data_IF_659444844565
#
_entry.id   IF_659444844565
#
_cell.length_a   1.000
_cell.length_b   1.000
_cell.length_c   1.000
_cell.angle_alpha   90.00
_cell.angle_beta   90.00
_cell.angle_gamma   90.00
#
_symmetry.space_group_name_H-M   'P 1'
#
loop_
_entity.id
_entity.type
_entity.pdbx_description
1 polymer ?
#
# COMPACT_ATOMS: atom_id res chain seq x y z
N UNK A 1 -38.72 3.25 81.88
CA UNK A 1 -37.62 4.24 81.16
C UNK A 1 -36.63 3.47 80.14
N UNK A 2 -36.82 3.89 79.20
CA UNK A 2 -36.03 4.10 77.72
C UNK A 2 -36.33 2.34 77.13
N UNK A 3 -36.33 3.23 75.28
CA UNK A 3 -36.82 2.54 74.15
C UNK A 3 -35.54 2.03 73.29
N UNK A 4 -36.22 1.62 72.28
CA UNK A 4 -34.60 0.90 71.24
C UNK A 4 -34.48 -0.29 71.43
N UNK A 5 -34.08 -0.76 70.04
CA UNK A 5 -34.13 -0.91 69.15
C UNK A 5 -34.79 -2.19 68.33
N UNK A 6 -35.93 -2.07 67.81
CA UNK A 6 -36.57 -2.91 66.37
C UNK A 6 -35.83 -2.60 65.05
N UNK A 7 -35.30 -2.16 64.55
CA UNK A 7 -35.23 -1.83 63.18
C UNK A 7 -33.58 -1.76 62.33
N UNK A 8 -32.40 -2.98 63.19
CA UNK A 8 -31.06 -3.05 62.54
C UNK A 8 -30.94 -4.19 62.05
N UNK A 9 -31.49 -4.90 61.56
CA UNK A 9 -31.10 -6.40 61.70
C UNK A 9 -31.93 -6.87 59.93
N UNK A 10 -32.67 -5.74 59.25
CA UNK A 10 -33.40 -6.27 57.87
C UNK A 10 -32.75 -5.61 57.24
N UNK A 11 -31.68 -4.58 57.11
CA UNK A 11 -31.21 -3.26 55.82
C UNK A 11 -29.83 -4.40 55.28
N UNK A 12 -29.12 -5.02 56.31
CA UNK A 12 -27.82 -5.60 55.56
C UNK A 12 -28.04 -7.01 55.03
N UNK A 13 -29.40 -7.79 55.01
CA UNK A 13 -29.38 -8.99 54.36
C UNK A 13 -30.50 -8.43 52.37
N UNK A 14 -30.77 -7.42 52.63
CA UNK A 14 -30.92 -6.52 51.27
C UNK A 14 -30.10 -6.35 50.12
N UNK A 15 -28.85 -5.86 50.81
CA UNK A 15 -27.80 -5.56 50.31
C UNK A 15 -27.00 -6.49 49.86
N UNK A 16 -26.78 -7.51 50.32
CA UNK A 16 -25.45 -8.76 49.66
C UNK A 16 -26.71 -9.36 48.90
N UNK A 17 -28.14 -9.22 48.86
CA UNK A 17 -28.82 -9.88 47.84
C UNK A 17 -28.55 -9.32 46.06
N UNK A 18 -28.48 -7.76 46.53
CA UNK A 18 -28.32 -7.17 45.08
C UNK A 18 -27.01 -7.32 44.66
N UNK A 19 -26.37 -7.01 45.42
CA UNK A 19 -24.62 -7.15 45.07
C UNK A 19 -24.45 -8.56 44.26
N UNK A 20 -24.61 -9.83 44.22
CA UNK A 20 -25.02 -11.18 43.97
C UNK A 20 -25.49 -11.56 43.00
N UNK A 21 -26.66 -10.39 42.59
CA UNK A 21 -27.63 -10.49 41.51
C UNK A 21 -26.45 -9.89 40.00
N UNK A 22 -26.22 -9.02 40.61
CA UNK A 22 -25.47 -7.67 39.53
C UNK A 22 -23.99 -8.07 38.80
N UNK A 23 -23.00 -9.31 39.47
CA UNK A 23 -21.77 -9.98 39.71
C UNK A 23 -22.22 -11.27 38.44
N UNK A 24 -23.63 -11.65 38.56
CA UNK A 24 -23.96 -12.90 37.42
C UNK A 24 -23.98 -12.40 35.98
N UNK A 25 -24.23 -11.06 36.18
CA UNK A 25 -24.87 -10.60 34.62
C UNK A 25 -24.01 -10.48 33.48
N UNK A 26 -22.48 -9.84 33.94
CA UNK A 26 -21.10 -9.71 33.53
C UNK A 26 -20.31 -10.21 32.76
N UNK A 27 -20.76 -11.44 32.99
CA UNK A 27 -20.04 -12.94 32.51
C UNK A 27 -20.57 -13.82 31.18
N UNK A 28 -21.60 -13.17 30.96
CA UNK A 28 -22.03 -13.76 29.81
C UNK A 28 -22.01 -12.78 28.37
N UNK A 29 -21.28 -12.40 27.80
CA UNK A 29 -21.14 -11.84 26.40
C UNK A 29 -19.90 -12.31 26.18
N UNK A 30 -20.11 -13.81 25.32
CA UNK A 30 -19.29 -14.68 24.59
C UNK A 30 -19.41 -13.99 23.67
N UNK A 31 -19.05 -12.80 22.77
CA UNK A 31 -18.86 -12.38 21.18
C UNK A 31 -18.84 -13.18 20.47
N UNK A 32 -19.47 -14.28 19.88
CA UNK A 32 -19.04 -15.36 18.65
C UNK A 32 -18.84 -14.16 17.96
N UNK A 33 -17.51 -13.95 17.72
CA UNK A 33 -17.31 -13.21 16.23
C UNK A 33 -18.25 -14.35 15.52
N UNK A 34 -19.41 -14.42 14.67
CA UNK A 34 -19.24 -15.52 13.76
C UNK A 34 -18.54 -15.45 12.06
N UNK A 35 -17.54 -15.97 12.54
CA UNK A 35 -16.57 -16.30 10.88
C UNK A 35 -17.72 -16.82 10.44
N UNK A 36 -17.55 -16.55 8.63
CA UNK A 36 -18.29 -17.50 7.71
C UNK A 36 -17.54 -19.09 8.04
N UNK A 37 -18.89 -19.84 8.00
CA UNK A 37 -18.61 -21.31 8.22
C UNK A 37 -17.91 -21.61 6.90
N UNK A 38 -16.69 -21.92 7.22
CA UNK A 38 -15.99 -22.43 6.16
C UNK A 38 -16.16 -24.23 5.53
N UNK A 39 -17.53 -24.11 5.22
CA UNK A 39 -17.89 -25.31 4.55
C UNK A 39 -16.80 -26.37 3.77
N UNK A 40 -15.64 -26.45 4.41
CA UNK A 40 -14.69 -27.18 3.49
C UNK A 40 -14.68 -26.64 1.81
N UNK A 41 -14.91 -25.31 2.08
CA UNK A 41 -14.58 -24.89 0.68
C UNK A 41 -12.90 -24.29 0.61
N UNK A 42 -12.15 -23.94 1.50
CA UNK A 42 -10.70 -24.15 1.15
C UNK A 42 -10.41 -25.39 0.73
N UNK A 43 -10.84 -26.38 1.70
CA UNK A 43 -10.35 -28.06 0.97
C UNK A 43 -10.26 -28.41 -0.34
N UNK A 44 -11.60 -27.97 -0.66
CA UNK A 44 -12.04 -27.94 -2.12
C UNK A 44 -11.05 -27.32 -2.63
N UNK A 45 -10.80 -26.13 -2.96
CA UNK A 45 -10.17 -25.72 -3.52
C UNK A 45 -8.59 -25.81 -3.70
N UNK A 46 -8.22 -26.00 -2.90
CA UNK A 46 -6.77 -26.81 -2.34
C UNK A 46 -6.66 -28.39 -3.15
N UNK A 47 -7.39 -29.20 -2.91
CA UNK A 47 -7.28 -30.63 -4.04
C UNK A 47 -7.58 -30.15 -5.43
N UNK A 48 -8.01 -28.83 -5.85
CA UNK A 48 -8.26 -28.36 -7.10
C UNK A 48 -7.16 -27.79 -7.74
N UNK A 49 -6.14 -27.15 -6.91
CA UNK A 49 -5.09 -26.44 -6.99
C UNK A 49 -4.10 -27.86 -7.24
N UNK A 50 -3.66 -28.98 -6.56
CA UNK A 50 -2.99 -29.92 -6.18
C UNK A 50 -2.92 -30.57 -7.58
N UNK A 51 -4.84 -31.16 -7.56
CA UNK A 51 -4.58 -31.53 -8.77
C UNK A 51 -4.47 -31.29 -10.63
N UNK A 52 -4.62 -30.06 -10.26
CA UNK A 52 -3.55 -29.29 -11.35
C UNK A 52 -2.36 -29.60 -11.66
N UNK A 53 -1.62 -28.87 -10.16
CA UNK A 53 0.35 -29.14 -10.05
C UNK A 53 0.18 -30.75 -10.77
N UNK A 54 -0.30 -31.63 -10.09
CA UNK A 54 -0.31 -33.17 -10.64
C UNK A 54 -0.16 -33.51 -12.11
N UNK A 55 -0.99 -32.40 -12.82
CA UNK A 55 -0.98 -31.86 -14.08
C UNK A 55 0.15 -31.38 -15.37
N UNK A 56 0.94 -30.76 -14.19
CA UNK A 56 1.90 -29.60 -14.82
C UNK A 56 1.04 -28.73 -15.30
N UNK A 57 -0.39 -28.37 -14.85
CA UNK A 57 -0.97 -27.42 -15.26
C UNK A 57 -0.85 -26.26 -13.75
N UNK A 58 0.33 -25.55 -14.43
CA UNK A 58 0.54 -24.44 -13.13
C UNK A 58 0.07 -23.07 -13.60
N UNK A 59 -0.56 -22.66 -14.82
CA UNK A 59 -1.21 -21.71 -14.70
C UNK A 59 -2.89 -21.89 -14.07
N UNK A 60 -3.30 -23.21 -14.27
CA UNK A 60 -4.65 -23.48 -13.56
C UNK A 60 -4.24 -22.92 -12.34
N UNK A 61 -3.80 -24.18 -11.28
CA UNK A 61 -3.46 -24.11 -10.00
C UNK A 61 -2.89 -22.44 -9.99
N UNK A 62 -2.20 -22.10 -9.87
CA UNK A 62 -2.10 -20.56 -10.35
C UNK A 62 -3.37 -19.63 -9.86
N UNK A 63 -3.84 -19.75 -10.96
CA UNK A 63 -5.20 -18.95 -10.61
C UNK A 63 -6.52 -19.39 -9.67
N UNK A 64 -6.00 -20.86 -9.21
CA UNK A 64 -7.28 -21.72 -8.00
C UNK A 64 -6.20 -20.79 -6.68
N UNK A 65 -5.07 -20.83 -6.58
CA UNK A 65 -4.76 -20.16 -5.70
C UNK A 65 -4.66 -18.80 -5.55
N UNK A 66 -4.64 -17.98 -6.20
CA UNK A 66 -5.39 -16.53 -6.28
C UNK A 66 -6.51 -16.84 -5.73
N UNK A 67 -7.05 -17.28 -6.34
CA UNK A 67 -8.81 -17.46 -6.43
C UNK A 67 -8.51 -17.40 -4.87
N UNK A 68 -8.30 -18.36 -4.08
CA UNK A 68 -8.48 -18.92 -2.94
C UNK A 68 -7.90 -17.43 -1.79
N UNK A 69 -6.36 -16.98 -2.65
CA UNK A 69 -6.12 -15.58 -1.67
C UNK A 69 -7.26 -14.66 -1.37
N UNK A 70 -7.89 -14.41 -2.76
CA UNK A 70 -9.21 -12.92 -2.89
C UNK A 70 -10.56 -14.14 -1.95
N UNK A 71 -10.81 -14.76 -1.75
CA UNK A 71 -12.13 -14.84 -1.60
C UNK A 71 -11.91 -14.83 0.27
N UNK A 72 -10.87 -14.43 0.63
CA UNK A 72 -10.68 -13.94 2.60
C UNK A 72 -10.66 -15.05 2.99
N UNK A 73 -11.03 -16.52 2.96
CA UNK A 73 -11.32 -17.58 4.04
C UNK A 73 -10.08 -17.79 4.09
N UNK A 74 -9.76 -18.52 5.41
CA UNK A 74 -8.91 -18.99 6.65
C UNK A 74 -7.84 -19.97 5.44
N UNK A 75 -6.77 -19.84 4.64
CA UNK A 75 -5.99 -20.71 4.50
C UNK A 75 -5.18 -21.72 4.87
N UNK A 76 -4.86 -22.64 4.08
CA UNK A 76 -4.20 -23.86 4.89
C UNK A 76 -2.90 -23.15 5.37
N UNK A 77 -2.01 -24.00 6.60
CA UNK A 77 -0.95 -23.76 6.42
C UNK A 77 0.70 -24.46 5.99
N UNK A 78 0.28 -24.90 5.08
CA UNK A 78 0.72 -25.74 3.57
C UNK A 78 0.41 -24.91 2.25
N UNK A 79 -0.83 -24.03 2.43
CA UNK A 79 -1.09 -24.05 0.87
C UNK A 79 0.16 -22.79 0.33
N UNK A 80 1.22 -21.96 1.49
CA UNK A 80 2.54 -21.30 0.87
C UNK A 80 3.28 -22.26 0.30
N UNK A 81 3.50 -22.96 0.58
CA UNK A 81 4.34 -24.13 0.32
C UNK A 81 4.31 -24.11 -1.58
N UNK A 82 2.70 -24.93 -1.80
CA UNK A 82 2.25 -25.68 -3.34
C UNK A 82 2.26 -24.79 -3.89
N UNK A 83 1.71 -23.22 -3.43
CA UNK A 83 1.87 -21.54 -4.34
C UNK A 83 3.16 -21.78 -4.87
N UNK A 84 4.15 -21.56 -4.20
CA UNK A 84 5.81 -21.47 -4.06
C UNK A 84 5.88 -21.92 -4.83
N UNK A 85 5.98 -23.46 -5.00
CA UNK A 85 6.31 -24.14 -6.63
C UNK A 85 5.45 -24.30 -7.34
N UNK A 86 4.15 -23.99 -7.55
CA UNK A 86 3.67 -22.93 -8.43
C UNK A 86 4.35 -22.14 -9.40
N UNK A 87 4.39 -20.90 -8.52
CA UNK A 87 5.04 -19.90 -9.12
C UNK A 87 6.12 -19.92 -9.23
N UNK A 88 7.17 -21.03 -9.23
CA UNK A 88 8.65 -21.45 -9.28
C UNK A 88 8.68 -21.81 -10.84
N UNK A 89 7.38 -22.94 -10.98
CA UNK A 89 7.30 -23.28 -12.83
C UNK A 89 6.63 -22.28 -13.36
N UNK A 90 6.00 -21.18 -13.38
CA UNK A 90 5.32 -19.87 -13.75
C UNK A 90 6.58 -19.04 -14.24
N UNK A 91 7.92 -18.92 -13.32
CA UNK A 91 8.89 -18.57 -13.51
C UNK A 91 9.25 -17.04 -13.04
N UNK A 92 7.86 -16.84 -11.80
CA UNK A 92 7.96 -15.64 -10.88
C UNK A 92 8.34 -15.93 -9.72
N UNK A 93 9.63 -15.72 -9.64
CA UNK A 93 10.79 -16.22 -8.77
C UNK A 93 10.33 -15.27 -7.44
N UNK A 94 10.40 -14.43 -7.72
CA UNK A 94 10.49 -13.50 -6.68
C UNK A 94 9.04 -13.40 -5.49
N UNK A 95 7.80 -13.56 -6.04
CA UNK A 95 6.27 -14.24 -5.91
C UNK A 95 6.72 -15.73 -5.29
N UNK A 96 7.28 -16.54 -5.72
CA UNK A 96 7.90 -17.57 -5.17
C UNK A 96 8.24 -18.20 -3.66
N UNK A 97 9.62 -16.87 -3.79
CA UNK A 97 10.16 -16.71 -2.73
C UNK A 97 9.70 -15.98 -1.59
N UNK A 98 8.56 -15.02 -1.60
CA UNK A 98 8.26 -14.32 -1.09
C UNK A 98 6.68 -15.62 -0.22
N UNK A 99 6.43 -16.34 -1.06
CA UNK A 99 5.10 -17.53 -0.26
C UNK A 99 6.18 -18.60 0.33
N UNK A 100 7.21 -18.67 -0.15
CA UNK A 100 8.05 -19.56 0.46
C UNK A 100 9.05 -19.63 1.92
N UNK A 101 9.24 -17.83 1.83
CA UNK A 101 9.14 -17.37 3.34
C UNK A 101 8.42 -17.61 4.51
N UNK A 102 7.10 -16.70 3.71
CA UNK A 102 5.62 -17.50 4.26
C UNK A 102 5.57 -18.57 5.02
N UNK A 103 5.52 -19.50 4.22
CA UNK A 103 5.43 -21.12 4.48
C UNK A 103 6.24 -21.33 5.71
N UNK A 104 7.52 -20.96 5.70
CA UNK A 104 8.36 -21.15 6.83
C UNK A 104 8.32 -20.18 7.96
N UNK A 105 7.55 -19.00 8.45
CA UNK A 105 7.02 -18.44 8.96
C UNK A 105 5.99 -19.00 10.06
N UNK A 106 4.69 -19.62 9.16
CA UNK A 106 3.90 -20.49 9.57
C UNK A 106 4.13 -21.44 10.25
N UNK A 107 5.15 -22.26 9.49
CA UNK A 107 5.18 -23.81 9.46
C UNK A 107 6.18 -24.25 10.55
N UNK A 108 7.47 -23.09 10.82
CA UNK A 108 8.92 -23.62 10.99
C UNK A 108 9.37 -24.89 10.28
N UNK A 109 10.06 -25.56 11.37
CA UNK A 109 10.23 -26.96 11.36
C UNK A 109 9.45 -28.26 10.83
N UNK A 110 8.09 -28.06 11.62
CA UNK A 110 7.42 -28.76 11.42
C UNK A 110 6.39 -29.25 10.59
N UNK A 111 6.42 -28.33 9.43
CA UNK A 111 5.41 -28.05 8.51
C UNK A 111 5.84 -30.05 7.11
N UNK A 112 4.37 -30.00 7.00
CA UNK A 112 5.04 -31.47 6.35
C UNK A 112 5.72 -31.63 5.38
N UNK A 113 6.04 -30.06 4.22
CA UNK A 113 6.70 -29.95 3.17
C UNK A 113 8.21 -29.35 3.28
N UNK A 114 8.33 -29.66 4.84
CA UNK A 114 9.73 -28.45 5.54
C UNK A 114 10.84 -29.04 4.48
N UNK A 115 11.43 -30.29 3.76
CA UNK A 115 12.14 -30.59 3.23
C UNK A 115 12.16 -30.36 1.78
N UNK A 116 11.00 -30.23 0.93
CA UNK A 116 10.68 -29.59 -0.36
C UNK A 116 11.03 -28.44 -0.55
N UNK A 117 10.53 -27.53 0.48
CA UNK A 117 10.68 -26.20 0.89
C UNK A 117 12.20 -25.40 0.76
N UNK A 118 12.71 -26.51 1.78
CA UNK A 118 14.54 -26.05 1.43
C UNK A 118 14.80 -25.83 0.13
N UNK A 119 14.46 -27.48 -0.10
CA UNK A 119 14.60 -27.57 -1.62
C UNK A 119 14.84 -26.72 -2.92
N UNK A 120 13.22 -26.01 -2.51
CA UNK A 120 12.64 -25.01 -3.16
C UNK A 120 13.64 -23.49 -3.30
N UNK A 121 13.92 -22.99 -1.95
CA UNK A 121 14.73 -21.87 -1.30
C UNK A 121 16.15 -22.39 -1.90
N UNK A 122 16.87 -23.44 -2.26
CA UNK A 122 18.06 -23.63 -2.85
C UNK A 122 17.98 -23.54 -4.46
N UNK A 123 17.18 -23.71 -4.57
CA UNK A 123 16.58 -23.57 -6.33
C UNK A 123 16.02 -22.74 -6.58
N UNK A 124 15.73 -21.36 -5.88
CA UNK A 124 15.34 -20.14 -6.01
C UNK A 124 16.65 -18.91 -6.50
N UNK A 125 17.51 -19.55 -5.47
CA UNK A 125 19.29 -18.34 -5.69
C UNK A 125 19.35 -18.13 -7.17
N UNK A 126 19.70 -19.03 -7.86
CA UNK A 126 20.38 -18.73 -9.06
C UNK A 126 19.26 -17.94 -9.81
N UNK A 127 17.70 -18.32 -10.43
CA UNK A 127 17.38 -17.32 -10.87
C UNK A 127 16.89 -15.67 -10.06
N UNK A 128 16.95 -15.83 -9.07
CA UNK A 128 16.37 -14.68 -8.42
C UNK A 128 17.81 -13.69 -8.17
N UNK A 129 19.44 -14.13 -8.27
CA UNK A 129 20.46 -13.65 -8.42
C UNK A 129 21.10 -13.76 -10.15
N UNK A 130 19.75 -14.27 -11.03
CA UNK A 130 20.07 -13.17 -12.42
C UNK A 130 18.86 -12.51 -12.60
N UNK A 131 17.79 -12.32 -11.82
CA UNK A 131 16.73 -11.15 -11.37
C UNK A 131 18.06 -9.85 -11.00
N UNK A 132 18.31 -10.02 -9.54
CA UNK A 132 19.25 -8.81 -9.05
C UNK A 132 20.61 -8.32 -10.37
N UNK A 133 21.03 -9.14 -11.12
CA UNK A 133 22.03 -8.82 -11.82
C UNK A 133 21.73 -8.15 -13.39
N UNK A 134 20.09 -8.64 -13.53
CA UNK A 134 19.78 -8.17 -14.84
C UNK A 134 19.31 -6.51 -15.38
N UNK A 135 19.83 -5.79 -15.81
CA UNK A 135 19.05 -4.48 -15.97
C UNK A 135 18.36 -4.10 -16.75
N UNK A 136 17.13 -5.90 -17.62
CA UNK A 136 16.06 -5.50 -17.85
C UNK A 136 15.18 -6.03 -17.24
N UNK A 137 15.48 -5.90 -16.07
CA UNK A 137 14.38 -6.85 -14.90
C UNK A 137 14.06 -5.24 -13.97
N UNK A 138 12.54 -5.41 -13.65
CA UNK A 138 12.27 -4.69 -12.12
C UNK A 138 13.20 -5.83 -10.82
N UNK A 139 13.23 -5.45 -10.04
CA UNK A 139 13.70 -6.31 -8.66
C UNK A 139 12.65 -7.27 -8.47
N UNK A 140 11.07 -7.43 -9.11
CA UNK A 140 10.50 -8.79 -9.22
C UNK A 140 10.19 -9.64 -10.28
N UNK A 141 11.71 -9.83 -11.11
CA UNK A 141 11.58 -10.22 -12.12
C UNK A 141 10.67 -9.92 -13.51
N UNK A 142 10.26 -9.05 -13.61
CA UNK A 142 8.90 -8.85 -14.81
C UNK A 142 9.92 -7.81 -15.77
N UNK A 143 9.81 -7.94 -17.20
CA UNK A 143 10.33 -7.12 -18.35
C UNK A 143 10.21 -5.36 -17.93
N UNK A 144 11.37 -4.56 -17.87
CA UNK A 144 11.69 -3.40 -17.61
C UNK A 144 11.15 -2.90 -19.60
N UNK A 145 10.23 -1.86 -19.77
CA UNK A 145 9.93 -1.43 -20.93
C UNK A 145 10.38 0.02 -20.96
N UNK A 146 10.29 0.82 -22.09
CA UNK A 146 10.39 2.69 -22.32
C UNK A 146 9.11 3.03 -21.69
N UNK A 147 9.14 3.68 -20.70
CA UNK A 147 8.17 4.81 -20.17
C UNK A 147 7.25 5.59 -21.39
N UNK A 148 6.09 4.97 -21.61
CA UNK A 148 5.11 5.89 -22.73
C UNK A 148 5.05 7.28 -22.68
N UNK A 149 5.19 7.53 -21.47
CA UNK A 149 4.46 8.79 -20.71
C UNK A 149 5.65 10.06 -21.30
N UNK A 150 7.02 9.74 -21.16
CA UNK A 150 8.13 10.44 -21.14
C UNK A 150 8.92 9.93 -22.09
N UNK A 151 8.69 8.72 -23.26
CA UNK A 151 9.72 8.25 -24.30
C UNK A 151 10.99 7.92 -23.61
N UNK A 152 11.25 7.69 -22.43
CA UNK A 152 12.36 7.82 -21.30
C UNK A 152 13.64 8.60 -21.32
N UNK A 153 12.86 10.16 -21.75
CA UNK A 153 13.37 11.15 -21.20
C UNK A 153 13.34 11.25 -19.66
N UNK A 154 12.85 10.60 -19.17
CA UNK A 154 12.63 10.56 -17.50
C UNK A 154 12.02 12.14 -16.76
N UNK A 155 11.77 12.91 -17.99
CA UNK A 155 11.22 14.26 -17.08
C UNK A 155 10.35 14.57 -18.41
N UNK A 156 8.90 15.16 -17.41
CA UNK A 156 8.10 16.11 -18.30
C UNK A 156 8.15 17.66 -18.89
N UNK A 157 7.78 18.24 -19.06
CA UNK A 157 8.01 19.89 -19.48
C UNK A 157 6.18 20.00 -19.50
N UNK A 158 5.82 20.80 -18.26
CA UNK A 158 4.02 20.97 -18.15
C UNK A 158 4.45 22.79 -17.54
N UNK A 159 3.36 23.52 -17.99
CA UNK A 159 2.96 24.34 -17.85
C UNK A 159 3.08 25.10 -15.96
N UNK A 160 4.45 25.98 -15.88
CA UNK A 160 4.37 26.11 -14.37
C UNK A 160 2.99 26.31 -13.68
N UNK A 161 2.96 25.91 -12.62
CA UNK A 161 1.98 25.47 -11.70
C UNK A 161 1.42 26.52 -11.33
N UNK A 162 2.56 27.05 -10.95
CA UNK A 162 2.13 28.80 -9.72
C UNK A 162 1.74 29.60 -10.81
N UNK A 163 2.12 29.88 -12.14
CA UNK A 163 1.33 30.95 -12.78
C UNK A 163 0.71 30.56 -13.52
N UNK A 164 0.75 29.13 -13.99
CA UNK A 164 -0.72 28.44 -15.10
C UNK A 164 0.08 29.13 -16.34
N UNK A 165 1.03 29.14 -17.00
CA UNK A 165 1.56 29.58 -18.15
C UNK A 165 1.84 30.58 -18.72
N UNK A 166 1.30 31.72 -17.40
CA UNK A 166 1.15 33.33 -17.80
C UNK A 166 2.82 34.39 -17.47
N UNK A 167 3.62 32.93 -17.03
CA UNK A 167 4.73 33.94 -16.42
C UNK A 167 4.74 35.38 -15.65
N UNK A 168 4.02 35.49 -15.13
CA UNK A 168 3.28 36.67 -14.29
C UNK A 168 2.91 36.23 -13.09
N UNK A 169 2.84 36.92 -12.04
CA UNK A 169 1.75 36.69 -10.48
C UNK A 169 1.48 37.92 -9.88
N UNK A 170 0.23 38.07 -9.80
CA UNK A 170 -0.07 39.18 -8.95
C UNK A 170 1.12 39.67 -7.57
N UNK A 171 1.23 41.26 -7.02
CA UNK A 171 2.38 41.06 -5.86
C UNK A 171 1.40 41.19 -4.69
N UNK A 172 1.74 39.91 -3.94
CA UNK A 172 0.77 39.63 -2.33
C UNK A 172 0.83 41.01 -1.70
N UNK A 173 2.21 41.50 -1.40
CA UNK A 173 2.41 42.79 -0.96
C UNK A 173 1.33 43.82 -1.03
N UNK A 174 0.77 44.18 -2.26
CA UNK A 174 0.01 44.87 -3.02
C UNK A 174 -1.77 44.43 -3.04
N UNK A 175 -1.64 42.96 -3.03
CA UNK A 175 -2.81 42.33 -3.74
C UNK A 175 -2.77 42.45 -5.52
N UNK A 176 -2.13 42.91 -5.80
CA UNK A 176 -2.41 43.08 -7.49
C UNK A 176 -2.61 44.26 -8.08
N UNK A 177 -3.05 45.51 -6.66
CA UNK A 177 -3.22 47.18 -7.59
C UNK A 177 -1.82 47.61 -7.27
N UNK A 178 -0.56 47.53 -7.77
CA UNK A 178 0.49 48.01 -7.25
C UNK A 178 0.88 49.35 -5.71
N UNK A 179 -0.14 49.73 -5.00
CA UNK A 179 -0.45 50.62 -4.09
C UNK A 179 -0.91 49.98 -2.49
N UNK A 180 0.01 50.20 -1.42
CA UNK A 180 -0.13 50.12 -0.14
C UNK A 180 -1.32 51.17 0.34
N UNK A 181 -2.13 50.70 0.82
CA UNK A 181 -2.82 51.65 1.90
C UNK A 181 -1.90 51.46 3.88
N UNK A 182 -2.04 53.00 4.40
CA UNK A 182 -1.94 52.90 5.85
C UNK A 182 -2.54 53.93 6.26
N UNK A 183 -3.13 53.72 7.36
CA UNK A 183 -3.76 54.80 8.12
C UNK A 183 -2.74 55.52 9.04
N UNK A 184 -2.72 56.91 9.03
CA UNK A 184 -1.57 57.69 9.94
C UNK A 184 -2.83 58.07 11.29
N UNK A 185 -1.94 58.86 12.60
CA UNK A 185 -2.13 58.83 13.69
C UNK A 185 -3.95 58.89 13.24
N UNK A 186 -4.14 60.23 12.73
CA UNK A 186 -5.29 60.99 12.16
C UNK A 186 -6.49 60.16 11.82
N UNK A 187 -6.54 58.82 11.59
CA UNK A 187 -7.21 57.96 10.72
C UNK A 187 -7.19 58.31 9.00
N UNK A 188 -6.32 59.50 8.44
CA UNK A 188 -6.53 59.09 7.10
C UNK A 188 -5.36 58.02 6.39
N UNK A 189 -6.37 57.75 5.36
CA UNK A 189 -5.75 56.70 4.08
C UNK A 189 -4.64 57.56 3.37
N UNK A 190 -3.64 56.91 3.45
CA UNK A 190 -2.53 57.64 2.66
C UNK A 190 -2.12 56.14 1.85
N UNK A 191 -2.21 56.19 0.51
CA UNK A 191 -1.61 55.52 -0.83
C UNK A 191 0.19 55.92 -0.95
N UNK A 192 0.54 54.64 -0.53
CA UNK A 192 1.96 54.08 -1.64
C UNK A 192 2.86 53.37 -1.85
N UNK A 193 3.29 53.68 -3.50
CA UNK A 193 3.51 52.37 -4.17
C UNK A 193 4.24 51.55 -3.87
N UNK A 194 4.21 50.33 -4.12
CA UNK A 194 4.07 48.81 -3.39
C UNK A 194 5.86 49.06 -3.83
N UNK A 195 6.73 49.13 -2.91
CA UNK A 195 8.23 48.89 -3.02
C UNK A 195 8.78 47.25 -3.93
N UNK A 196 7.74 46.32 -3.55
CA UNK A 196 8.42 45.41 -4.12
C UNK A 196 8.11 44.98 -5.26
N UNK A 197 6.89 45.43 -5.84
CA UNK A 197 6.52 45.57 -6.98
C UNK A 197 7.05 46.45 -8.36
N UNK A 198 7.50 47.92 -7.44
CA UNK A 198 7.41 49.26 -8.16
C UNK A 198 6.79 49.74 -9.08
N UNK A 199 5.17 49.75 -7.89
CA UNK A 199 3.93 50.19 -8.70
C UNK A 199 3.36 49.42 -9.50
N UNK A 200 3.55 48.38 -10.12
CA UNK A 200 3.51 47.41 -11.06
C UNK A 200 2.07 46.70 -10.78
N UNK A 201 2.19 46.11 -9.49
CA UNK A 201 0.99 45.52 -9.17
C UNK A 201 1.43 43.84 -9.46
N UNK A 202 2.35 43.51 -10.57
CA UNK A 202 2.59 42.01 -10.57
C UNK A 202 4.27 42.20 -10.62
N UNK A 203 4.66 40.72 -10.52
CA UNK A 203 5.72 39.97 -10.43
C UNK A 203 6.04 39.27 -11.61
N UNK A 204 7.50 38.95 -11.90
CA UNK A 204 7.69 38.00 -12.79
C UNK A 204 7.45 36.78 -12.01
N UNK A 205 7.28 35.62 -12.28
CA UNK A 205 6.90 34.40 -11.79
C UNK A 205 8.17 33.83 -10.80
N UNK A 206 7.98 33.74 -9.70
CA UNK A 206 9.39 33.51 -8.77
C UNK A 206 9.74 31.81 -9.29
N UNK A 207 8.63 31.09 -9.50
CA UNK A 207 8.95 29.24 -9.76
C UNK A 207 9.72 29.60 -11.42
N UNK A 208 9.18 29.86 -12.39
CA UNK A 208 9.46 29.48 -13.48
C UNK A 208 10.47 30.88 -13.91
N UNK A 209 10.70 31.58 -13.42
CA UNK A 209 11.65 33.05 -13.90
C UNK A 209 10.83 33.57 -15.35
N UNK A 210 9.36 33.65 -15.49
CA UNK A 210 9.43 33.94 -16.80
C UNK A 210 9.32 33.37 -17.87
N UNK A 211 10.11 31.90 -17.90
CA UNK A 211 9.91 30.59 -18.37
C UNK A 211 8.82 30.38 -19.41
N UNK A 212 7.78 30.11 -18.01
CA UNK A 212 6.28 30.18 -18.39
C UNK A 212 5.70 28.61 -18.10
N UNK A 213 7.09 27.36 -17.91
CA UNK A 213 7.35 26.16 -18.25
C UNK A 213 8.11 25.67 -16.62
N UNK A 214 7.64 24.53 -16.18
CA UNK A 214 8.62 23.73 -15.10
C UNK A 214 8.77 22.42 -15.38
N UNK A 215 9.91 21.74 -15.49
CA UNK A 215 10.22 20.84 -15.46
C UNK A 215 10.29 19.30 -14.35
N UNK A 216 9.22 18.85 -14.53
CA UNK A 216 9.16 17.59 -13.00
C UNK A 216 9.43 16.14 -13.53
N UNK A 217 10.43 15.30 -12.84
CA UNK A 217 10.67 14.00 -13.05
C UNK A 217 8.65 13.98 -13.29
N UNK A 218 8.92 11.90 -14.84
CA UNK A 218 8.07 11.73 -15.14
C UNK A 218 7.26 11.03 -13.82
N UNK A 219 6.05 11.03 -13.60
CA UNK A 219 5.11 10.62 -12.76
C UNK A 219 4.71 9.20 -12.56
N UNK A 220 4.84 8.82 -14.13
CA UNK A 220 4.30 7.31 -14.60
C UNK A 220 5.60 6.33 -13.86
N UNK A 221 6.75 6.94 -14.27
CA UNK A 221 7.92 6.39 -13.65
C UNK A 221 8.75 6.76 -12.34
N UNK A 222 8.13 7.71 -11.99
CA UNK A 222 9.32 8.27 -11.06
C UNK A 222 10.57 8.54 -11.68
N UNK A 223 11.18 9.36 -12.50
CA UNK A 223 12.09 9.46 -13.28
C UNK A 223 13.21 8.29 -13.50
N UNK A 224 12.39 7.16 -13.45
CA UNK A 224 13.90 6.16 -14.24
C UNK A 224 13.69 6.26 -15.27
N UNK A 225 12.56 6.53 -16.31
CA UNK A 225 12.39 5.98 -17.82
C UNK A 225 11.87 4.84 -17.97
N UNK A 226 11.87 3.94 -17.40
CA UNK A 226 11.16 2.84 -17.43
C UNK A 226 10.02 2.40 -16.62
N UNK A 227 9.24 1.35 -17.14
CA UNK A 227 7.82 0.75 -16.48
C UNK A 227 8.02 -0.40 -16.50
N UNK A 228 7.72 -1.35 -15.65
CA UNK A 228 7.53 -2.58 -15.13
C UNK A 228 6.46 -3.22 -16.40
N UNK A 229 6.40 -3.56 -17.72
CA UNK A 229 5.35 -4.75 -18.54
C UNK A 229 4.97 -5.44 -17.38
N UNK A 230 3.83 -6.53 -17.96
CA UNK A 230 3.32 -7.53 -17.06
C UNK A 230 4.07 -8.70 -17.67
N UNK A 231 5.14 -8.89 -18.58
CA UNK A 231 5.86 -9.88 -18.84
C UNK A 231 7.07 -10.41 -18.05
N UNK A 232 7.26 -11.45 -17.83
CA UNK A 232 8.75 -12.27 -17.29
C UNK A 232 9.47 -11.89 -18.07
N UNK A 233 10.23 -11.95 -17.44
CA UNK A 233 11.86 -10.80 -18.02
C UNK A 233 12.78 -12.35 -18.37
N UNK A 234 12.75 -12.73 -19.83
CA UNK A 234 13.89 -13.35 -20.05
C UNK A 234 15.41 -13.63 -20.24
N UNK A 235 15.56 -12.30 -20.01
CA UNK A 235 17.00 -11.66 -19.08
C UNK A 235 17.53 -11.70 -20.81
N UNK A 236 17.12 -11.53 -21.67
CA UNK A 236 17.41 -11.07 -22.91
C UNK A 236 17.30 -9.81 -23.66
N UNK A 237 18.31 -9.30 -24.24
CA UNK A 237 17.99 -7.79 -25.02
C UNK A 237 17.09 -8.34 -26.41
N UNK A 238 15.45 -7.04 -26.08
CA UNK A 238 15.15 -7.69 -27.55
C UNK A 238 15.29 -6.27 -28.45
N UNK A 239 15.17 -6.86 -29.50
CA UNK A 239 15.86 -5.24 -30.41
C UNK A 239 14.40 -5.14 -30.98
N UNK A 240 14.05 -4.03 -30.78
CA UNK A 240 12.71 -3.29 -31.92
C UNK A 240 13.41 -3.08 -33.04
N UNK A 241 12.72 -4.40 -34.14
CA UNK A 241 13.01 -3.77 -35.60
C UNK A 241 11.81 -2.65 -35.88
#
# INVERSE_FOLDING_TARGET
MFILSFNQQVTVYSKFLFSALLILTIFSSKAYSQGVPNLGQTDRWMKGALAAMERQDYETANSIFRNLIDSGLPLPEEMPYYFSETLFELKQYDNSSNFLSKYFELNGFRGENYQGAKELEEKLKTPLAAIASCQLCNRKGYRLETCETCNGTKKLEQECSYCKGHGIVGCSKCAGTGMITKRNIFNIVEYYECDRCAGKGRLTCPTCNGSLKEVSECKTCGGSGTVPSEEICDHKPHEHL
#
